data_IF_941913402043
#
_entry.id   IF_941913402043
#
_cell.length_a   1.000
_cell.length_b   1.000
_cell.length_c   1.000
_cell.angle_alpha   90.00
_cell.angle_beta   90.00
_cell.angle_gamma   90.00
#
_symmetry.space_group_name_H-M   'P 1'
#
loop_
_entity.id
_entity.type
_entity.pdbx_description
1 polymer ?
#
# COMPACT_ATOMS: atom_id res chain seq x y z
N UNK A 1 39.16 23.14 -54.41
CA UNK A 1 38.26 23.67 -53.31
C UNK A 1 37.45 23.53 -52.15
N UNK A 2 36.65 22.65 -52.03
CA UNK A 2 35.91 21.75 -51.49
C UNK A 2 36.70 21.50 -49.83
N UNK A 3 38.12 20.71 -49.43
CA UNK A 3 38.66 20.61 -48.33
C UNK A 3 38.54 22.30 -47.60
N UNK A 4 38.64 22.34 -47.58
CA UNK A 4 39.28 23.91 -46.97
C UNK A 4 38.34 24.33 -46.35
N UNK A 5 36.86 24.84 -47.04
CA UNK A 5 35.31 24.48 -45.89
C UNK A 5 35.05 23.61 -44.97
N UNK A 6 35.23 22.34 -45.07
CA UNK A 6 34.93 21.63 -44.27
C UNK A 6 35.95 22.13 -42.89
N UNK A 7 37.11 22.13 -42.94
CA UNK A 7 37.81 22.41 -42.00
C UNK A 7 37.83 23.83 -40.91
N UNK A 8 37.94 24.55 -42.00
CA UNK A 8 36.87 25.57 -41.16
C UNK A 8 35.67 25.77 -39.95
N UNK A 9 34.38 25.01 -40.78
CA UNK A 9 33.63 24.31 -40.13
C UNK A 9 33.42 23.89 -38.81
N UNK A 10 34.76 22.62 -38.92
CA UNK A 10 34.54 22.25 -37.93
C UNK A 10 35.60 22.57 -36.73
N UNK A 11 36.51 23.67 -37.07
CA UNK A 11 37.24 24.44 -36.09
C UNK A 11 36.28 25.29 -35.48
N UNK A 12 35.10 25.61 -36.22
CA UNK A 12 34.51 26.70 -35.61
C UNK A 12 33.25 26.09 -34.52
N UNK A 13 32.61 24.72 -34.93
CA UNK A 13 32.08 23.70 -34.11
C UNK A 13 32.53 23.50 -32.78
N UNK A 14 34.23 22.96 -33.20
CA UNK A 14 35.09 22.72 -31.77
C UNK A 14 34.91 23.96 -30.90
N UNK A 15 35.15 25.27 -31.00
CA UNK A 15 34.79 26.19 -30.19
C UNK A 15 33.77 26.78 -29.91
N UNK A 16 32.59 26.60 -30.20
CA UNK A 16 31.39 26.41 -29.66
C UNK A 16 31.46 25.44 -28.36
N UNK A 17 31.75 23.67 -28.65
CA UNK A 17 31.14 23.35 -27.57
C UNK A 17 32.69 23.29 -26.77
N UNK A 18 33.88 24.27 -27.07
CA UNK A 18 34.50 24.01 -25.44
C UNK A 18 33.70 25.65 -24.36
N UNK A 19 33.50 26.16 -25.62
CA UNK A 19 32.92 27.52 -24.87
C UNK A 19 31.35 26.98 -24.14
N UNK A 20 30.77 26.37 -24.44
CA UNK A 20 29.46 25.67 -23.86
C UNK A 20 29.98 24.69 -22.91
N UNK A 21 31.35 23.81 -22.48
CA UNK A 21 31.77 23.10 -21.45
C UNK A 21 31.76 24.51 -20.79
N UNK A 22 32.69 25.57 -20.65
CA UNK A 22 33.15 26.24 -20.02
C UNK A 22 32.07 27.15 -19.12
N UNK A 23 31.16 27.26 -20.10
CA UNK A 23 29.64 27.62 -19.00
C UNK A 23 29.68 27.08 -18.15
N UNK A 24 29.16 25.86 -19.09
CA UNK A 24 28.43 24.31 -17.38
C UNK A 24 29.37 24.47 -16.55
N UNK A 25 30.47 24.84 -16.63
CA UNK A 25 31.47 24.44 -16.01
C UNK A 25 31.68 25.44 -14.58
N UNK A 26 31.70 26.56 -15.25
CA UNK A 26 31.35 27.88 -14.69
C UNK A 26 30.18 27.82 -13.81
N UNK A 27 28.88 27.61 -14.07
CA UNK A 27 27.49 27.21 -13.16
C UNK A 27 27.48 26.21 -12.36
N UNK A 28 28.24 25.07 -12.51
CA UNK A 28 28.29 24.03 -11.25
C UNK A 28 29.15 24.60 -10.57
N UNK A 29 29.68 25.34 -10.73
CA UNK A 29 31.19 26.25 -9.36
C UNK A 29 30.53 26.70 -8.70
N UNK A 30 29.54 27.78 -9.27
CA UNK A 30 28.93 28.67 -9.15
C UNK A 30 27.53 28.37 -7.86
N UNK A 31 27.02 27.14 -8.18
CA UNK A 31 26.47 26.43 -7.56
C UNK A 31 26.89 25.61 -6.21
N UNK A 32 28.42 25.14 -6.70
CA UNK A 32 28.84 24.29 -5.45
C UNK A 32 29.24 25.26 -4.28
N UNK A 33 29.48 26.57 -5.05
CA UNK A 33 30.25 27.79 -3.54
C UNK A 33 28.82 28.56 -2.70
N UNK A 34 27.61 28.38 -3.63
CA UNK A 34 26.62 28.67 -2.93
C UNK A 34 25.78 27.64 -1.62
N UNK A 35 26.19 26.16 -2.29
CA UNK A 35 25.93 25.37 -1.54
C UNK A 35 27.16 25.39 0.05
N UNK A 36 28.39 25.61 0.07
CA UNK A 36 29.31 25.67 0.83
C UNK A 36 29.15 26.83 1.87
N UNK A 37 28.36 28.27 1.31
CA UNK A 37 28.01 29.36 2.40
C UNK A 37 26.50 28.91 2.96
N UNK A 38 25.94 28.02 2.51
CA UNK A 38 24.75 27.67 3.52
C UNK A 38 24.90 26.94 4.48
N UNK A 39 26.28 25.77 4.48
CA UNK A 39 26.43 25.04 5.54
C UNK A 39 27.26 25.63 6.27
N UNK A 40 27.88 26.62 5.97
CA UNK A 40 28.78 27.40 7.53
C UNK A 40 27.84 28.12 8.03
N UNK A 41 26.84 28.55 7.74
CA UNK A 41 25.73 28.92 8.25
C UNK A 41 24.48 28.17 9.45
N UNK A 42 24.64 27.04 9.47
CA UNK A 42 24.14 26.40 9.96
C UNK A 42 25.51 25.46 11.47
N UNK A 43 26.78 25.55 11.66
CA UNK A 43 27.34 25.16 12.43
C UNK A 43 27.39 26.00 13.48
N UNK A 44 26.90 27.39 13.77
CA UNK A 44 27.84 28.42 14.84
C UNK A 44 26.65 28.62 15.74
N UNK A 45 25.63 27.57 15.59
CA UNK A 45 24.41 27.74 16.96
C UNK A 45 24.78 26.79 18.19
N UNK A 46 25.18 26.84 19.07
CA UNK A 46 25.46 26.18 20.08
C UNK A 46 25.96 26.66 21.61
N UNK A 47 25.40 26.83 22.17
CA UNK A 47 25.71 27.59 23.83
C UNK A 47 25.19 28.64 24.27
N UNK A 48 23.92 28.76 24.77
CA UNK A 48 23.84 29.77 26.06
C UNK A 48 22.45 29.52 26.64
N UNK A 49 22.33 29.28 27.90
CA UNK A 49 21.41 29.22 29.13
C UNK A 49 20.74 30.08 29.84
N UNK A 50 18.89 29.96 29.33
CA UNK A 50 18.05 30.62 29.94
C UNK A 50 17.57 32.22 29.99
N UNK A 51 16.23 32.16 30.39
CA UNK A 51 15.55 32.98 29.84
C UNK A 51 14.77 33.80 30.19
N UNK A 52 13.59 34.86 29.02
CA UNK A 52 13.18 36.05 29.62
C UNK A 52 12.07 35.77 28.44
N UNK A 53 10.85 36.26 28.64
CA UNK A 53 9.75 36.06 27.54
C UNK A 53 9.28 37.76 26.60
N UNK A 54 9.22 37.33 25.33
CA UNK A 54 7.54 38.30 25.25
C UNK A 54 7.49 37.25 23.62
N UNK A 55 5.91 36.83 23.40
CA UNK A 55 5.93 35.66 22.48
C UNK A 55 4.62 36.61 21.05
N UNK A 56 5.77 36.97 19.94
CA UNK A 56 5.24 36.19 18.63
C UNK A 56 5.33 35.20 17.86
N UNK A 57 5.42 34.31 18.17
CA UNK A 57 5.67 33.18 17.49
C UNK A 57 4.57 32.53 16.69
N UNK A 58 3.86 32.32 15.68
CA UNK A 58 3.09 31.46 15.09
C UNK A 58 3.86 30.11 15.20
N UNK A 59 3.22 29.61 16.07
CA UNK A 59 4.25 27.97 16.23
C UNK A 59 3.35 27.25 15.94
N UNK A 60 3.88 26.67 14.16
CA UNK A 60 3.43 25.48 13.47
C UNK A 60 3.57 24.30 14.34
N UNK A 61 1.94 23.84 14.85
CA UNK A 61 2.13 22.30 15.82
C UNK A 61 2.87 21.48 15.22
N UNK A 62 4.20 21.03 15.48
CA UNK A 62 4.58 19.46 15.50
C UNK A 62 3.83 18.72 16.24
N UNK A 63 3.08 18.06 15.55
CA UNK A 63 1.74 17.09 16.13
C UNK A 63 2.75 15.60 15.78
N UNK A 64 2.61 15.47 17.19
CA UNK A 64 3.39 13.97 17.89
C UNK A 64 2.88 12.87 17.33
N UNK A 65 3.28 11.85 16.32
CA UNK A 65 2.55 10.45 15.41
C UNK A 65 1.94 9.52 16.79
N UNK A 66 2.24 9.72 17.88
CA UNK A 66 1.90 8.68 18.90
C UNK A 66 0.49 8.76 19.61
N UNK A 67 -0.22 9.94 19.09
CA UNK A 67 -2.08 9.37 19.56
C UNK A 67 -2.69 8.79 18.52
N UNK A 68 -2.60 8.53 16.89
CA UNK A 68 -3.09 8.12 16.06
C UNK A 68 -2.71 6.55 16.37
N UNK A 69 -1.34 5.65 16.07
CA UNK A 69 -0.82 3.91 16.74
C UNK A 69 -1.59 3.66 17.70
N UNK A 70 -2.04 4.67 18.89
CA UNK A 70 -2.29 3.75 19.75
C UNK A 70 -4.45 3.46 19.55
N UNK A 71 -4.49 4.32 17.98
CA UNK A 71 -6.10 3.88 17.95
C UNK A 71 -6.30 2.83 17.55
N UNK A 72 -5.09 2.69 16.47
CA UNK A 72 -5.06 0.90 15.32
C UNK A 72 -5.02 0.52 16.20
N UNK A 73 -3.63 0.10 16.68
CA UNK A 73 -2.75 -0.53 17.85
C UNK A 73 -3.87 -1.18 19.29
N UNK A 74 -4.70 -0.53 19.51
CA UNK A 74 -5.69 -0.67 21.13
C UNK A 74 -6.93 -1.14 20.31
N UNK A 75 -7.65 -0.56 19.55
CA UNK A 75 -8.81 -0.93 18.68
C UNK A 75 -9.28 -1.69 18.12
N UNK A 76 -8.66 -1.61 17.06
CA UNK A 76 -8.46 -2.49 15.72
C UNK A 76 -7.78 -4.10 15.46
N UNK A 77 -6.85 -4.09 16.02
CA UNK A 77 -5.95 -5.50 16.33
C UNK A 77 -6.12 -6.05 17.44
N UNK A 78 -7.01 -6.22 18.51
CA UNK A 78 -6.79 -6.52 19.89
C UNK A 78 -8.59 -6.13 19.85
N UNK A 79 -9.44 -7.81 19.60
CA UNK A 79 -10.60 -7.80 19.93
C UNK A 79 -10.54 -9.25 20.44
N UNK A 80 -10.03 -9.66 21.35
CA UNK A 80 -10.56 -11.08 22.14
C UNK A 80 -12.15 -10.26 22.95
N UNK A 81 -12.81 -11.12 23.70
CA UNK A 81 -13.98 -11.13 24.04
C UNK A 81 -13.76 -10.00 25.02
N UNK A 82 -14.85 -9.41 24.86
CA UNK A 82 -15.69 -9.14 26.82
C UNK A 82 -14.51 -7.55 27.27
N UNK A 83 -14.70 -6.51 26.59
CA UNK A 83 -15.11 -5.23 28.21
C UNK A 83 -15.14 -4.19 27.26
N UNK A 84 -16.55 -3.89 27.91
CA UNK A 84 -17.20 -2.61 27.26
C UNK A 84 -16.25 -1.61 28.22
N UNK A 85 -15.62 -0.09 27.20
CA UNK A 85 -15.13 0.87 27.45
C UNK A 85 -15.73 1.90 26.93
N UNK A 86 -16.26 2.41 27.06
CA UNK A 86 -17.38 3.87 26.26
C UNK A 86 -16.20 4.77 26.52
N UNK A 87 -15.50 5.66 25.74
CA UNK A 87 -14.97 6.77 26.09
C UNK A 87 -16.30 8.15 26.18
N UNK A 88 -15.74 8.76 27.09
CA UNK A 88 -16.93 9.72 27.22
C UNK A 88 -15.90 11.36 26.44
N UNK A 89 -16.56 11.94 25.93
CA UNK A 89 -15.92 12.55 24.90
C UNK A 89 -17.00 13.86 25.88
N UNK A 90 -15.67 14.76 26.51
CA UNK A 90 -16.34 16.23 26.91
C UNK A 90 -15.65 17.08 25.92
N UNK A 91 -16.97 17.74 25.29
CA UNK A 91 -17.46 19.42 24.62
C UNK A 91 -15.96 20.16 24.40
N UNK A 92 -15.51 20.24 22.99
CA UNK A 92 -15.09 21.69 22.54
C UNK A 92 -16.08 21.81 21.68
N UNK A 93 -17.38 22.65 22.34
CA UNK A 93 -18.01 23.44 21.53
C UNK A 93 -17.42 24.76 20.39
N UNK A 94 -18.26 24.62 19.14
CA UNK A 94 -17.75 26.15 18.35
C UNK A 94 -18.02 26.39 17.10
N UNK A 95 -19.65 25.79 16.67
CA UNK A 95 -20.22 27.09 15.56
C UNK A 95 -21.10 25.76 14.98
N UNK A 96 -22.31 26.01 15.05
CA UNK A 96 -23.58 25.50 14.65
C UNK A 96 -23.91 25.79 13.37
N UNK A 97 -24.10 25.01 11.96
CA UNK A 97 -24.76 24.72 11.23
C UNK A 97 -26.49 24.04 11.14
N UNK A 98 -27.10 25.13 11.69
CA UNK A 98 -28.64 24.48 11.52
C UNK A 98 -28.92 23.61 10.03
N UNK A 99 -29.27 22.36 10.56
CA UNK A 99 -30.16 21.84 9.12
C UNK A 99 -31.40 21.33 9.69
N UNK A 100 -32.45 21.72 9.33
CA UNK A 100 -34.17 21.56 9.31
C UNK A 100 -34.02 19.78 9.58
N UNK A 101 -34.78 19.76 10.47
CA UNK A 101 -35.71 17.98 10.99
C UNK A 101 -36.68 18.19 9.73
N UNK A 102 -37.05 16.89 9.18
CA UNK A 102 -38.17 16.41 9.04
C UNK A 102 -37.60 15.03 9.24
N UNK A 103 -37.90 13.68 9.60
CA UNK A 103 -38.03 12.32 10.11
C UNK A 103 -39.62 12.21 10.46
N UNK A 104 -40.16 11.56 10.67
CA UNK A 104 -40.51 10.01 10.39
C UNK A 104 -41.89 9.98 10.01
N UNK A 105 -42.23 8.77 9.36
CA UNK A 105 -43.02 7.18 9.84
C UNK A 105 -43.95 6.77 9.55
N UNK A 106 -44.53 5.56 9.51
CA UNK A 106 -44.44 4.75 10.03
C UNK A 106 -45.03 3.05 9.36
N UNK A 107 -43.99 1.75 10.16
CA UNK A 107 -44.55 0.49 10.07
C UNK A 107 -45.62 -0.19 9.61
N UNK A 108 -46.14 -1.85 9.81
CA UNK A 108 -45.11 -2.70 10.24
C UNK A 108 -45.75 -4.40 9.37
N UNK A 109 -45.13 -5.51 9.68
CA UNK A 109 -45.22 -6.92 8.76
C UNK A 109 -46.10 -7.37 8.48
N UNK A 110 -46.34 -8.70 7.93
CA UNK A 110 -47.14 -9.84 7.95
C UNK A 110 -46.39 -10.91 7.38
N UNK A 111 -47.04 -11.84 7.87
CA UNK A 111 -46.23 -13.50 7.92
C UNK A 111 -47.27 -14.26 7.37
N UNK A 112 -46.67 -15.32 6.57
CA UNK A 112 -47.67 -16.57 6.92
C UNK A 112 -47.36 -17.66 5.51
N UNK A 113 -46.49 -19.02 5.82
CA UNK A 113 -46.51 -19.94 6.56
C UNK A 113 -47.12 -21.27 5.57
N UNK A 114 -46.60 -22.44 5.28
CA UNK A 114 -47.46 -23.30 5.01
C UNK A 114 -47.62 -23.91 3.55
N UNK A 115 -47.31 -25.15 2.79
CA UNK A 115 -47.45 -26.47 3.25
C UNK A 115 -46.66 -27.36 2.04
N UNK A 116 -45.58 -28.03 2.54
CA UNK A 116 -45.32 -29.39 2.37
C UNK A 116 -45.77 -30.48 1.24
N UNK A 117 -45.18 -31.40 0.56
CA UNK A 117 -45.54 -32.55 -0.59
C UNK A 117 -44.74 -33.75 -0.70
N UNK A 118 -44.87 -34.96 -0.32
CA UNK A 118 -43.93 -36.16 -0.06
C UNK A 118 -44.17 -36.95 -1.57
N UNK A 119 -43.33 -37.27 -1.90
CA UNK A 119 -43.48 -39.27 -2.08
C UNK A 119 -42.00 -39.30 -2.95
N UNK A 120 -40.84 -40.13 -2.56
CA UNK A 120 -40.99 -42.20 -2.38
C UNK A 120 -40.69 -41.76 -3.96
N UNK A 121 -40.33 -43.27 -4.53
CA UNK A 121 -39.49 -44.62 -4.04
C UNK A 121 -38.83 -45.13 -5.73
N UNK A 122 -37.95 -45.94 -5.52
CA UNK A 122 -37.50 -47.26 -5.30
C UNK A 122 -36.36 -47.13 -5.91
N UNK A 123 -35.76 -48.46 -5.70
CA UNK A 123 -34.54 -49.04 -5.97
C UNK A 123 -34.26 -50.22 -7.18
N UNK A 124 -33.08 -50.54 -7.88
CA UNK A 124 -32.87 -51.51 -7.88
C UNK A 124 -31.23 -51.88 -8.02
N UNK A 125 -30.60 -53.25 -7.26
CA UNK A 125 -29.49 -53.40 -7.45
C UNK A 125 -29.10 -54.42 -8.71
N UNK A 126 -27.52 -54.32 -9.30
CA UNK A 126 -26.97 -55.53 -10.19
C UNK A 126 -25.97 -55.37 -9.68
N UNK A 127 -25.37 -56.81 -9.72
CA UNK A 127 -24.03 -57.49 -8.59
C UNK A 127 -23.38 -58.54 -9.96
N UNK A 128 -22.26 -58.05 -10.12
CA UNK A 128 -21.34 -58.83 -11.09
C UNK A 128 -19.70 -58.47 -10.47
N UNK A 129 -19.20 -60.23 -10.37
CA UNK A 129 -17.82 -60.55 -9.93
C UNK A 129 -17.71 -61.41 -10.55
N UNK A 130 -16.02 -60.92 -10.81
CA UNK A 130 -14.95 -61.92 -11.72
C UNK A 130 -14.06 -61.14 -10.91
N UNK A 131 -12.90 -62.92 -10.21
CA UNK A 131 -11.30 -62.71 -9.98
C UNK A 131 -10.36 -62.28 -10.78
N UNK A 132 -9.55 -61.56 -10.95
CA UNK A 132 -7.79 -62.43 -10.15
C UNK A 132 -7.24 -61.40 -10.92
N UNK A 133 -5.58 -61.44 -9.37
CA UNK A 133 -4.84 -61.51 -9.86
C UNK A 133 -3.49 -60.47 -8.53
N UNK A 134 -3.40 -61.45 -7.37
CA UNK A 134 -2.09 -60.32 -6.63
C UNK A 134 -0.64 -60.62 -7.66
N UNK A 135 -0.02 -59.48 -7.32
CA UNK A 135 0.80 -58.54 -7.85
C UNK A 135 1.06 -58.23 -5.97
N UNK A 136 2.09 -58.70 -5.77
CA UNK A 136 3.22 -57.99 -4.79
C UNK A 136 3.63 -57.11 -5.85
N UNK A 137 3.85 -55.86 -4.90
CA UNK A 137 4.49 -54.89 -5.63
C UNK A 137 4.68 -53.76 -4.35
N UNK A 138 6.20 -53.85 -3.30
CA UNK A 138 6.99 -52.96 -2.91
C UNK A 138 6.28 -51.48 -1.79
N UNK A 139 6.56 -51.42 -0.56
CA UNK A 139 6.18 -50.34 0.07
C UNK A 139 6.60 -48.79 -0.40
N UNK A 140 5.83 -48.65 -1.30
CA UNK A 140 5.88 -47.43 -1.26
C UNK A 140 4.87 -46.59 -0.66
N UNK A 141 5.23 -45.65 0.66
CA UNK A 141 4.91 -45.09 1.85
C UNK A 141 3.70 -44.22 0.96
N UNK A 142 1.88 -44.32 0.61
CA UNK A 142 1.49 -43.25 -0.41
C UNK A 142 1.36 -42.02 0.78
N UNK A 143 2.71 -41.06 0.30
CA UNK A 143 2.35 -39.92 0.39
C UNK A 143 1.31 -39.53 0.10
N UNK A 144 -0.10 -38.99 0.42
CA UNK A 144 -1.10 -38.55 0.63
C UNK A 144 -0.82 -36.86 0.48
N UNK A 145 -1.54 -36.68 -0.93
CA UNK A 145 -1.02 -35.06 -0.81
C UNK A 145 -1.89 -34.55 -0.05
N UNK A 146 -1.37 -33.43 0.85
CA UNK A 146 -1.44 -33.06 1.45
C UNK A 146 -2.83 -32.00 1.49
N UNK A 147 -3.62 -32.04 2.01
CA UNK A 147 -4.97 -31.51 2.00
C UNK A 147 -5.07 -30.54 2.86
N UNK A 148 -3.59 -29.86 2.81
CA UNK A 148 -3.41 -28.32 3.56
C UNK A 148 -4.00 -27.21 2.34
N UNK A 149 -4.93 -26.60 2.35
CA UNK A 149 -4.86 -25.48 1.92
C UNK A 149 -3.50 -24.66 1.80
N UNK A 150 -3.29 -24.43 0.46
CA UNK A 150 -1.96 -23.49 0.41
C UNK A 150 -2.26 -21.87 1.04
N UNK A 151 -1.08 -21.40 1.97
CA UNK A 151 -1.38 -20.26 2.77
C UNK A 151 -1.11 -19.15 1.83
N UNK A 152 -2.12 -18.20 1.20
CA UNK A 152 -1.47 -17.09 0.47
C UNK A 152 -1.24 -15.57 1.46
N UNK A 153 -0.64 -14.77 0.90
CA UNK A 153 -0.12 -13.73 1.58
C UNK A 153 -0.20 -12.71 0.14
N UNK A 154 -0.47 -11.17 0.76
CA UNK A 154 -0.40 -10.38 -0.05
C UNK A 154 0.63 -9.76 0.36
N UNK A 155 1.68 -9.02 -0.44
CA UNK A 155 2.54 -8.18 -0.33
C UNK A 155 2.29 -7.04 -0.80
N UNK A 156 2.32 -6.01 0.23
CA UNK A 156 1.98 -4.75 -1.02
C UNK A 156 3.13 -3.65 -0.37
N UNK A 157 3.26 -2.96 -1.39
CA UNK A 157 4.32 -1.43 -1.52
C UNK A 157 3.83 -0.33 -1.60
N UNK A 158 3.28 0.46 -0.72
CA UNK A 158 3.17 2.06 -1.08
C UNK A 158 4.17 3.11 -1.18
N UNK A 159 3.72 4.29 -1.62
CA UNK A 159 4.60 5.34 -2.06
C UNK A 159 5.49 5.33 -3.70
N UNK A 160 5.55 3.98 -3.48
CA UNK A 160 6.28 3.97 -4.84
C UNK A 160 5.57 4.19 -6.25
N UNK A 161 6.79 4.12 -7.31
CA UNK A 161 8.01 3.48 -6.95
C UNK A 161 9.11 4.25 -6.70
N UNK A 162 10.13 3.76 -6.33
CA UNK A 162 11.66 4.86 -5.98
C UNK A 162 12.43 4.75 -6.60
N UNK A 163 14.12 4.35 -5.74
CA UNK A 163 15.43 4.27 -6.24
C UNK A 163 15.25 2.96 -6.15
N UNK A 164 14.53 2.21 -4.94
CA UNK A 164 14.65 1.21 -4.24
C UNK A 164 13.84 0.02 -4.69
N UNK A 165 13.11 0.10 -5.74
CA UNK A 165 12.00 -0.74 -6.49
C UNK A 165 12.67 -1.90 -7.66
N UNK A 166 13.83 -1.21 -8.19
CA UNK A 166 14.36 -1.93 -8.81
C UNK A 166 14.79 -3.63 -7.78
N UNK A 167 15.42 -2.94 -6.55
CA UNK A 167 16.37 -4.46 -6.15
C UNK A 167 14.90 -4.94 -5.13
N UNK A 168 13.69 -4.03 -4.74
CA UNK A 168 12.71 -5.04 -4.51
C UNK A 168 11.96 -6.11 -5.30
N UNK A 169 12.15 -5.68 -6.70
CA UNK A 169 11.49 -6.32 -7.86
C UNK A 169 12.77 -7.74 -7.52
N UNK A 170 14.08 -7.23 -7.90
CA UNK A 170 15.02 -8.52 -8.05
C UNK A 170 14.61 -9.65 -6.74
N UNK A 171 14.15 -9.33 -5.85
CA UNK A 171 14.17 -9.95 -4.64
C UNK A 171 12.85 -10.75 -5.17
N UNK A 172 11.78 -10.28 -5.41
CA UNK A 172 10.75 -10.78 -5.40
C UNK A 172 10.94 -11.72 -6.78
N UNK A 173 11.78 -11.53 -7.95
CA UNK A 173 11.75 -12.08 -8.96
C UNK A 173 12.48 -13.67 -8.43
N UNK A 174 14.11 -13.66 -7.44
CA UNK A 174 14.31 -14.28 -6.90
C UNK A 174 13.45 -15.39 -6.04
N UNK A 175 13.00 -15.19 -5.36
CA UNK A 175 11.74 -16.04 -4.05
C UNK A 175 10.70 -16.18 -5.22
N UNK A 176 10.50 -15.97 -6.48
CA UNK A 176 9.05 -16.53 -7.37
C UNK A 176 7.75 -16.19 -6.42
N UNK A 177 7.94 -14.62 -6.06
CA UNK A 177 6.80 -14.13 -5.72
C UNK A 177 6.30 -13.01 -6.22
N UNK A 178 5.13 -12.80 -6.16
CA UNK A 178 4.72 -11.10 -6.72
C UNK A 178 3.62 -10.54 -6.11
N UNK A 179 3.90 -9.15 -6.22
CA UNK A 179 3.24 -8.25 -4.98
C UNK A 179 2.43 -7.16 -5.34
N UNK A 180 1.82 -5.81 -5.12
CA UNK A 180 0.91 -5.13 -5.36
C UNK A 180 1.91 -4.14 -4.66
N UNK A 181 1.62 -3.10 -5.90
CA UNK A 181 2.39 -1.71 -5.84
C UNK A 181 1.34 -0.32 -5.78
N UNK A 182 0.85 0.01 -4.55
CA UNK A 182 0.36 1.36 -4.72
C UNK A 182 0.90 2.64 -4.70
N UNK A 183 1.10 3.38 -6.11
CA UNK A 183 1.98 4.24 -6.35
C UNK A 183 1.30 5.42 -6.39
N UNK A 184 2.33 6.57 -6.38
CA UNK A 184 1.91 7.95 -6.20
C UNK A 184 1.84 8.29 -7.95
N UNK A 185 1.26 9.52 -8.05
CA UNK A 185 1.49 10.08 -9.06
C UNK A 185 2.38 10.61 -9.67
N UNK A 186 2.92 11.30 -8.85
CA UNK A 186 4.72 11.76 -9.28
C UNK A 186 5.68 10.93 -9.51
N UNK A 187 5.66 10.09 -7.93
CA UNK A 187 6.55 9.07 -8.51
C UNK A 187 6.73 7.91 -10.39
N UNK A 188 5.40 7.63 -10.64
CA UNK A 188 4.83 6.99 -11.76
C UNK A 188 5.92 7.79 -12.11
N UNK A 189 5.52 9.05 -12.26
CA UNK A 189 6.29 10.17 -13.57
C UNK A 189 8.10 10.27 -14.02
N UNK A 190 8.22 10.13 -12.36
CA UNK A 190 9.54 10.44 -12.29
C UNK A 190 10.43 9.37 -12.62
N UNK A 191 9.58 7.87 -12.06
CA UNK A 191 10.51 6.53 -12.29
C UNK A 191 9.94 5.76 -12.85
N UNK A 192 9.25 5.72 -14.25
CA UNK A 192 8.00 5.44 -15.31
C UNK A 192 8.99 4.29 -15.73
N UNK A 193 9.97 3.96 -15.83
CA UNK A 193 10.94 2.80 -16.16
C UNK A 193 10.28 1.24 -15.33
N UNK A 194 10.81 2.54 -13.89
CA UNK A 194 10.60 0.94 -12.68
C UNK A 194 8.99 0.78 -12.62
N UNK A 195 8.10 1.54 -12.58
CA UNK A 195 6.69 1.30 -12.80
C UNK A 195 6.29 0.44 -14.16
N UNK A 196 6.82 0.69 -15.58
CA UNK A 196 6.68 -0.64 -16.58
C UNK A 196 7.35 -1.87 -16.00
N UNK A 197 8.20 -2.49 -14.88
CA UNK A 197 9.04 -3.09 -14.62
C UNK A 197 8.73 -3.99 -13.97
N UNK A 198 7.69 -3.35 -12.82
CA UNK A 198 6.52 -3.71 -11.99
C UNK A 198 5.90 -4.73 -12.58
N UNK A 199 4.87 -3.77 -13.77
CA UNK A 199 3.75 -4.62 -14.50
C UNK A 199 4.47 -5.46 -15.35
N UNK A 200 5.40 -5.53 -16.28
CA UNK A 200 6.40 -6.80 -17.07
C UNK A 200 6.72 -7.90 -15.90
N UNK A 201 7.17 -7.64 -14.66
CA UNK A 201 7.22 -8.90 -13.76
C UNK A 201 5.94 -8.89 -13.45
N UNK A 202 4.76 -9.26 -13.62
CA UNK A 202 3.36 -9.66 -13.10
C UNK A 202 2.99 -9.28 -11.88
N UNK A 203 3.44 -8.19 -11.42
CA UNK A 203 3.43 -7.72 -10.08
C UNK A 203 1.95 -6.84 -10.43
N UNK A 204 0.64 -6.52 -9.33
CA UNK A 204 -0.25 -6.32 -9.57
C UNK A 204 -0.04 -4.52 -8.97
N UNK A 205 -0.66 -3.50 -9.77
CA UNK A 205 -0.05 -1.97 -9.13
C UNK A 205 -1.81 -1.40 -9.52
N UNK A 206 -1.64 -0.52 -8.54
CA UNK A 206 -2.83 0.64 -8.09
C UNK A 206 -2.40 2.32 -7.87
N UNK A 207 -3.40 2.21 -7.21
CA UNK A 207 -3.21 3.80 -6.92
C UNK A 207 -3.10 4.50 -5.70
N UNK A 208 -2.05 5.42 -5.23
CA UNK A 208 -2.00 5.79 -3.82
C UNK A 208 -2.62 7.61 -3.45
N UNK A 209 -3.28 7.71 -4.85
CA UNK A 209 -3.38 9.35 -4.90
C UNK A 209 -1.99 10.25 -5.73
N UNK A 210 -1.93 11.31 -5.22
CA UNK A 210 -1.23 12.45 -5.70
C UNK A 210 -0.49 12.51 -5.33
N UNK A 211 -1.09 13.71 -4.04
CA UNK A 211 -0.20 14.60 -2.82
C UNK A 211 0.30 14.16 -1.58
N UNK A 212 -0.40 12.59 -1.38
CA UNK A 212 -0.14 12.04 0.10
C UNK A 212 -0.64 13.31 0.83
N UNK A 213 -1.09 14.06 1.12
CA UNK A 213 -1.05 15.06 2.09
C UNK A 213 -2.51 14.89 2.78
N UNK A 214 -2.78 14.65 3.45
CA UNK A 214 -4.20 14.59 4.66
C UNK A 214 -5.22 15.43 4.07
N UNK A 215 -4.48 16.98 4.50
CA UNK A 215 -5.75 18.11 3.95
C UNK A 215 -5.97 18.47 2.90
N UNK A 216 -5.75 17.46 1.98
CA UNK A 216 -5.94 17.56 1.02
C UNK A 216 -6.47 16.70 -0.16
N UNK A 217 -6.24 15.27 0.40
CA UNK A 217 -6.50 14.33 -0.13
C UNK A 217 -7.84 13.58 0.38
N UNK A 218 -8.13 14.27 1.59
CA UNK A 218 -8.99 13.80 2.38
C UNK A 218 -10.11 15.35 2.65
N UNK A 219 -9.68 16.45 1.92
CA UNK A 219 -10.30 17.35 1.61
C UNK A 219 -12.03 17.45 1.45
N UNK A 220 -12.08 16.30 0.88
CA UNK A 220 -13.73 16.10 0.31
C UNK A 220 -13.60 14.68 -0.59
N UNK A 221 -14.75 14.19 -0.46
CA UNK A 221 -15.30 12.32 -1.42
C UNK A 221 -14.46 12.57 -2.84
N UNK A 222 -14.77 14.34 -3.65
CA UNK A 222 -14.82 14.28 -4.81
C UNK A 222 -13.33 14.73 -4.94
N UNK A 223 -12.21 15.47 -3.79
CA UNK A 223 -11.15 15.59 -3.79
C UNK A 223 -10.31 14.46 -3.73
N UNK A 224 -10.27 13.17 -3.03
CA UNK A 224 -9.94 12.01 -3.04
C UNK A 224 -10.07 11.35 -4.08
N UNK A 225 -11.15 10.76 -4.79
CA UNK A 225 -11.93 10.56 -6.35
C UNK A 225 -10.63 10.92 -6.99
N UNK A 226 -10.67 12.18 -7.06
CA UNK A 226 -9.90 13.17 -8.36
C UNK A 226 -8.47 12.64 -7.91
N UNK A 227 -7.66 12.77 -7.14
CA UNK A 227 -6.30 11.98 -6.58
C UNK A 227 -6.59 10.83 -7.23
N UNK A 228 -7.24 10.02 -6.77
CA UNK A 228 -7.04 8.52 -7.39
C UNK A 228 -6.93 8.60 -8.83
N UNK A 229 -8.15 9.18 -9.96
CA UNK A 229 -8.13 8.75 -11.20
C UNK A 229 -7.51 9.11 -11.84
N UNK A 230 -6.44 10.43 -11.40
CA UNK A 230 -5.14 10.94 -11.95
C UNK A 230 -4.59 10.10 -11.71
N UNK A 231 -3.65 9.21 -10.90
CA UNK A 231 -3.02 8.40 -10.73
C UNK A 231 -3.18 7.08 -11.44
N UNK A 232 -4.25 6.97 -11.68
CA UNK A 232 -5.10 5.67 -12.50
C UNK A 232 -4.82 5.94 -13.93
N UNK A 233 -5.17 6.93 -14.30
CA UNK A 233 -4.81 8.03 -15.75
C UNK A 233 -3.16 7.86 -15.72
N UNK A 234 -2.47 7.99 -15.18
CA UNK A 234 -0.72 8.05 -15.54
C UNK A 234 -0.48 6.66 -15.28
N UNK A 235 -0.79 6.02 -14.64
CA UNK A 235 -0.07 4.69 -14.67
C UNK A 235 -0.82 3.56 -15.90
N UNK A 236 -1.99 3.89 -16.24
CA UNK A 236 -2.60 3.65 -17.80
C UNK A 236 -1.60 4.38 -18.69
N UNK A 237 -1.78 5.04 -18.42
CA UNK A 237 -0.83 5.75 -19.93
C UNK A 237 0.93 5.75 -20.13
N UNK A 238 1.05 5.21 -19.01
CA UNK A 238 2.98 5.05 -18.36
C UNK A 238 2.53 3.39 -18.94
N UNK A 239 2.07 2.46 -18.08
CA UNK A 239 2.55 1.08 -18.28
C UNK A 239 1.85 0.44 -18.91
N UNK A 240 0.76 1.27 -19.65
CA UNK A 240 -0.28 -0.06 -20.24
C UNK A 240 -1.37 -0.37 -19.62
N UNK A 241 -0.83 -0.88 -18.62
CA UNK A 241 -2.21 -1.42 -17.34
C UNK A 241 -3.40 -0.72 -16.93
N UNK A 242 -4.47 -1.53 -17.06
CA UNK A 242 -5.29 -0.77 -16.35
C UNK A 242 -5.95 -1.08 -14.96
N UNK A 243 -6.33 -0.69 -14.01
CA UNK A 243 -6.28 -1.09 -12.51
C UNK A 243 -7.25 -0.06 -12.15
N UNK A 244 -8.55 -0.67 -11.13
CA UNK A 244 -9.33 0.39 -10.29
C UNK A 244 -8.66 -0.15 -8.63
N UNK A 245 -7.54 -0.72 -8.28
CA UNK A 245 -7.36 -1.13 -7.05
C UNK A 245 -6.50 0.25 -6.40
N UNK A 246 -6.92 0.52 -5.43
CA UNK A 246 -6.86 1.76 -4.23
C UNK A 246 -6.18 1.34 -3.01
N UNK A 247 -5.57 2.30 -2.65
CA UNK A 247 -5.04 1.89 -0.67
C UNK A 247 -5.11 3.76 -0.34
N UNK A 248 -5.59 3.46 0.39
CA UNK A 248 -6.01 5.44 0.99
C UNK A 248 -4.95 5.68 1.69
N UNK A 249 -4.05 6.37 1.74
CA UNK A 249 -3.17 7.27 2.53
C UNK A 249 -3.27 7.38 3.78
N UNK A 250 -2.67 6.54 4.41
CA UNK A 250 -2.59 7.05 5.85
C UNK A 250 -3.80 5.13 6.51
N UNK A 251 -4.12 4.58 5.69
CA UNK A 251 -5.19 3.97 5.69
C UNK A 251 -7.05 4.49 5.76
N UNK A 252 -7.75 3.56 5.70
CA UNK A 252 -9.33 4.21 5.37
C UNK A 252 -10.04 4.50 6.39
N UNK A 253 -9.14 4.23 8.02
CA UNK A 253 -9.96 5.08 9.00
C UNK A 253 -8.97 5.90 9.53
N UNK A 254 -9.01 7.12 10.28
CA UNK A 254 -10.65 7.53 10.34
C UNK A 254 -11.14 8.34 9.18
N UNK A 255 -10.18 8.39 7.47
CA UNK A 255 -10.64 9.32 6.70
C UNK A 255 -11.63 8.38 5.94
N UNK A 256 -11.89 7.53 5.63
CA UNK A 256 -12.99 7.25 4.40
C UNK A 256 -14.31 6.76 5.31
N UNK A 257 -14.79 8.08 5.35
CA UNK A 257 -16.13 7.92 6.04
C UNK A 257 -17.29 6.95 5.18
N UNK A 258 -18.54 6.87 5.31
CA UNK A 258 -19.00 6.36 4.33
C UNK A 258 -19.65 7.09 2.76
N UNK A 259 -19.38 8.34 2.82
CA UNK A 259 -19.57 9.16 1.56
C UNK A 259 -18.31 9.18 0.86
N UNK A 260 -17.13 9.43 1.72
CA UNK A 260 -15.91 8.91 0.53
C UNK A 260 -15.57 7.45 0.20
N UNK A 261 -16.51 6.30 0.74
CA UNK A 261 -16.46 5.45 0.12
C UNK A 261 -17.66 4.92 -0.51
N UNK A 262 -18.67 6.08 -0.79
CA UNK A 262 -19.38 5.78 -1.72
C UNK A 262 -19.38 6.41 -2.79
N UNK A 263 -19.03 7.64 -2.77
CA UNK A 263 -17.85 8.24 -4.24
C UNK A 263 -16.85 7.56 -4.32
N UNK A 264 -16.47 6.77 -4.14
CA UNK A 264 -14.86 5.84 -4.41
C UNK A 264 -16.07 4.26 -5.37
N UNK A 265 -17.20 3.83 -4.72
CA UNK A 265 -17.18 2.80 -5.28
C UNK A 265 -18.21 3.11 -6.46
N UNK A 266 -19.05 4.28 -6.45
CA UNK A 266 -19.58 4.86 -7.46
C UNK A 266 -18.47 4.81 -8.64
N UNK A 267 -17.27 4.81 -8.85
CA UNK A 267 -15.99 5.22 -9.77
C UNK A 267 -15.52 3.57 -10.25
N UNK A 268 -16.15 2.88 -9.20
CA UNK A 268 -15.36 1.17 -9.28
C UNK A 268 -14.28 0.95 -8.63
N UNK A 269 -13.78 1.79 -7.79
CA UNK A 269 -12.72 1.59 -7.05
C UNK A 269 -12.63 0.51 -6.33
N UNK A 270 -11.32 -0.19 -5.81
CA UNK A 270 -11.67 -1.28 -5.04
C UNK A 270 -10.41 -0.90 -4.24
N UNK A 271 -11.07 -0.65 -2.97
CA UNK A 271 -9.97 -0.44 -1.85
C UNK A 271 -9.53 -1.39 -1.11
N UNK A 272 -8.27 -1.55 -0.87
CA UNK A 272 -7.55 -2.69 0.46
C UNK A 272 -6.65 -1.35 1.41
N UNK A 273 -6.93 -2.18 2.49
CA UNK A 273 -6.28 -1.68 3.75
C UNK A 273 -5.00 -2.83 3.79
N UNK A 274 -4.89 -3.48 5.38
CA UNK A 274 -3.84 -4.49 5.48
C UNK A 274 -4.09 -5.42 7.00
N UNK A 275 -3.78 -6.32 6.90
CA UNK A 275 -4.04 -7.11 8.54
C UNK A 275 -2.65 -6.94 9.12
N UNK A 276 -1.44 -6.86 8.78
CA UNK A 276 -0.08 -6.17 9.13
C UNK A 276 0.26 -5.49 8.65
N UNK A 277 0.65 -4.47 9.59
CA UNK A 277 1.48 -3.15 9.59
C UNK A 277 3.03 -3.52 9.92
N UNK A 278 4.01 -3.43 9.07
CA UNK A 278 5.56 -3.66 9.03
C UNK A 278 5.94 -2.63 10.25
N UNK A 279 5.25 -1.31 10.23
CA UNK A 279 5.91 0.02 10.86
C UNK A 279 6.95 0.18 9.99
N UNK A 280 7.56 -0.21 8.70
CA UNK A 280 9.06 -0.15 8.24
C UNK A 280 9.54 1.29 8.00
N UNK A 281 8.69 2.15 8.22
CA UNK A 281 8.85 3.70 7.86
C UNK A 281 9.82 3.82 8.80
N UNK A 282 8.95 3.30 10.31
CA UNK A 282 9.63 3.77 11.58
C UNK A 282 10.90 2.88 12.00
N UNK A 283 11.15 1.88 11.68
CA UNK A 283 12.38 1.26 12.42
C UNK A 283 13.39 0.96 10.98
N UNK A 284 14.34 1.83 10.84
CA UNK A 284 15.32 1.77 9.87
C UNK A 284 16.02 0.97 9.70
N UNK A 285 16.59 0.30 11.23
CA UNK A 285 17.48 -1.01 11.39
C UNK A 285 16.90 -2.20 11.40
N UNK A 286 15.46 -2.56 10.65
CA UNK A 286 15.38 -3.73 10.04
C UNK A 286 14.60 -4.70 11.17
N UNK A 287 14.04 -3.99 11.94
CA UNK A 287 12.99 -4.17 13.93
C UNK A 287 11.81 -5.05 12.65
N UNK A 288 11.30 -3.99 12.01
CA UNK A 288 10.15 -4.42 11.20
C UNK A 288 9.81 -5.83 10.46
N UNK A 289 11.21 -6.19 10.30
CA UNK A 289 10.93 -7.72 10.67
C UNK A 289 10.36 -8.75 11.21
N UNK A 290 10.85 -8.67 12.23
CA UNK A 290 10.27 -8.96 13.50
C UNK A 290 8.78 -8.90 14.03
N UNK A 291 8.57 -7.83 13.75
CA UNK A 291 7.20 -6.69 13.64
C UNK A 291 6.39 -7.99 12.76
N UNK A 292 6.19 -8.03 11.49
CA UNK A 292 5.99 -9.00 10.53
C UNK A 292 5.63 -10.22 11.37
N UNK A 293 6.62 -10.60 11.61
CA UNK A 293 6.42 -12.45 12.35
C UNK A 293 5.78 -12.05 13.21
N UNK A 294 5.95 -12.00 14.38
CA UNK A 294 4.79 -11.64 15.28
C UNK A 294 3.72 -11.62 15.26
N UNK A 295 2.93 -10.57 14.66
CA UNK A 295 1.61 -10.26 13.77
C UNK A 295 1.50 -11.62 12.84
N UNK A 296 2.46 -11.91 11.88
CA UNK A 296 1.90 -13.16 11.26
C UNK A 296 1.73 -14.41 12.03
N UNK A 297 2.36 -14.76 13.09
CA UNK A 297 2.32 -15.83 13.84
C UNK A 297 0.92 -15.85 15.10
N UNK A 298 1.18 -14.44 15.49
CA UNK A 298 -0.39 -14.04 16.24
C UNK A 298 -1.71 -13.83 15.82
N UNK A 299 -1.67 -14.38 14.30
CA UNK A 299 -3.01 -14.10 13.54
C UNK A 299 -3.63 -15.58 13.44
N UNK A 300 -4.85 -15.69 13.68
CA UNK A 300 -5.60 -16.76 13.71
C UNK A 300 -6.52 -17.40 12.28
N UNK A 301 -6.31 -16.18 11.28
CA UNK A 301 -6.68 -15.75 9.80
C UNK A 301 -7.12 -16.94 8.94
N UNK A 302 -8.34 -17.90 8.35
CA UNK A 302 -7.78 -18.54 7.42
C UNK A 302 -8.00 -17.92 6.13
N UNK A 303 -8.02 -17.05 6.05
CA UNK A 303 -7.95 -16.18 4.66
C UNK A 303 -6.50 -15.49 4.42
N UNK A 304 -6.27 -15.29 3.16
CA UNK A 304 -4.73 -14.06 2.74
C UNK A 304 -4.59 -13.52 4.04
N UNK A 305 -3.34 -13.32 3.99
CA UNK A 305 -3.05 -12.20 4.76
C UNK A 305 -2.80 -11.22 4.13
N UNK A 306 -2.92 -9.35 4.04
CA UNK A 306 -2.29 -8.26 3.38
C UNK A 306 -1.29 -7.90 4.38
N UNK A 307 0.00 -7.53 3.85
CA UNK A 307 0.98 -6.99 4.54
C UNK A 307 1.66 -5.52 3.82
N UNK A 308 1.20 -4.22 4.80
CA UNK A 308 1.68 -2.83 4.06
C UNK A 308 3.30 -2.93 4.58
N UNK A 309 3.69 -2.56 3.49
CA UNK A 309 5.50 -1.87 2.92
C UNK A 309 5.48 -0.99 2.45
N UNK A 310 6.58 -0.33 2.63
CA UNK A 310 6.76 0.96 1.49
C UNK A 310 8.03 0.84 0.83
N UNK A 311 8.13 1.28 -0.59
CA UNK A 311 8.92 1.18 -1.79
C UNK A 311 10.25 2.22 -1.20
N UNK A 312 10.72 1.15 0.01
CA UNK A 312 11.95 2.72 0.11
C UNK A 312 13.33 1.31 0.47
N UNK A 313 14.50 2.19 0.72
CA UNK A 313 15.83 1.31 0.74
C UNK A 313 15.96 0.23 1.95
N UNK A 314 15.00 0.87 3.05
CA UNK A 314 15.43 0.03 4.25
C UNK A 314 14.71 -0.91 4.12
N UNK A 315 13.28 -0.88 3.34
CA UNK A 315 12.42 -2.10 3.21
C UNK A 315 13.45 -3.10 2.31
N UNK A 316 13.25 -2.60 0.96
CA UNK A 316 14.67 -3.34 0.24
C UNK A 316 15.96 -4.40 0.90
N UNK A 317 16.20 -3.69 1.94
CA UNK A 317 17.59 -3.70 2.20
C UNK A 317 17.30 -4.91 3.12
N UNK A 318 16.21 -5.54 4.04
CA UNK A 318 15.44 -6.61 4.90
C UNK A 318 14.55 -7.10 4.25
N UNK A 319 13.97 -6.86 3.00
CA UNK A 319 13.02 -7.44 2.22
C UNK A 319 13.70 -9.18 2.46
N UNK A 320 14.66 -9.20 2.08
CA UNK A 320 14.77 -11.12 2.01
C UNK A 320 14.57 -11.79 3.12
N UNK A 321 14.34 -11.09 4.44
CA UNK A 321 14.37 -11.96 5.45
C UNK A 321 13.13 -12.09 5.28
N UNK A 322 12.29 -11.37 5.13
CA UNK A 322 10.64 -11.45 5.06
C UNK A 322 10.20 -12.71 4.05
N UNK A 323 10.73 -12.45 2.84
CA UNK A 323 10.56 -13.66 1.64
C UNK A 323 10.68 -15.07 2.22
N UNK A 324 11.96 -14.99 2.61
CA UNK A 324 12.18 -16.15 3.51
C UNK A 324 11.54 -16.61 4.71
N UNK A 325 10.98 -15.74 5.01
CA UNK A 325 10.48 -16.38 6.60
C UNK A 325 9.05 -16.83 5.92
N UNK A 326 8.02 -16.41 4.76
CA UNK A 326 7.29 -16.48 4.41
C UNK A 326 7.38 -17.66 3.61
N UNK A 327 8.74 -18.02 2.79
CA UNK A 327 8.53 -19.30 1.78
C UNK A 327 8.54 -19.99 3.06
N UNK A 328 9.25 -20.26 3.93
CA UNK A 328 9.55 -21.27 5.27
C UNK A 328 8.25 -21.81 5.89
N UNK A 329 7.08 -20.67 5.72
CA UNK A 329 5.95 -20.77 6.59
C UNK A 329 5.00 -21.45 5.53
N UNK A 330 5.84 -21.51 4.06
CA UNK A 330 4.67 -22.47 3.19
C UNK A 330 3.55 -21.52 2.97
N UNK A 331 3.90 -19.74 2.51
CA UNK A 331 3.10 -19.11 2.30
C UNK A 331 3.41 -19.25 0.47
N UNK A 332 2.43 -19.04 -0.54
CA UNK A 332 2.36 -17.83 -1.46
C UNK A 332 2.65 -17.26 -1.40
N UNK A 333 3.66 -15.79 -2.00
CA UNK A 333 2.95 -14.41 -2.14
C UNK A 333 2.87 -14.18 -3.96
N UNK A 334 1.61 -14.12 -3.82
CA UNK A 334 1.25 -13.34 -4.92
C UNK A 334 0.58 -12.20 -4.53
N UNK A 335 0.22 -11.26 -5.94
CA UNK A 335 -0.45 -10.07 -6.39
C UNK A 335 -1.61 -10.40 -5.68
N UNK A 336 -2.38 -9.44 -5.58
CA UNK A 336 -3.98 -8.74 -5.55
C UNK A 336 -4.55 -9.05 -6.61
N UNK A 337 -5.54 -9.55 -7.00
CA UNK A 337 -6.26 -9.71 -8.40
C UNK A 337 -7.47 -8.75 -7.66
N UNK A 338 -8.00 -7.95 -8.79
CA UNK A 338 -9.16 -7.25 -8.68
C UNK A 338 -10.35 -7.95 -8.13
N UNK A 339 -11.16 -9.07 -8.96
CA UNK A 339 -11.63 -10.34 -8.07
C UNK A 339 -11.98 -10.49 -6.88
N UNK A 340 -11.08 -10.28 -6.21
CA UNK A 340 -10.66 -10.75 -4.81
C UNK A 340 -11.32 -10.14 -3.79
N UNK A 341 -12.41 -10.55 -2.47
CA UNK A 341 -12.71 -9.94 -1.51
C UNK A 341 -11.62 -8.86 -1.00
N UNK A 342 -11.98 -7.36 -1.00
CA UNK A 342 -10.69 -6.88 -0.64
C UNK A 342 -11.04 -6.76 0.96
N UNK A 343 -9.79 -6.47 1.61
CA UNK A 343 -9.73 -6.43 3.20
C UNK A 343 -9.89 -4.52 3.44
N UNK A 344 -10.72 -4.81 4.10
CA UNK A 344 -11.05 -3.19 4.30
C UNK A 344 -11.08 -2.92 6.24
N UNK A 345 -10.63 -1.53 6.73
CA UNK A 345 -10.67 -1.66 8.03
C UNK A 345 -12.39 -1.11 8.19
N UNK A 346 -13.51 -1.57 9.25
CA UNK A 346 -14.48 -1.05 9.59
C UNK A 346 -14.60 0.23 10.16
N UNK A 347 -15.36 1.15 9.07
CA UNK A 347 -15.72 2.20 9.80
C UNK A 347 -16.41 2.07 11.05
N UNK A 348 -15.99 2.75 12.09
CA UNK A 348 -17.09 2.92 13.26
C UNK A 348 -17.12 4.33 13.43
N UNK A 349 -18.71 4.82 13.21
CA UNK A 349 -18.91 5.91 13.70
C UNK A 349 -18.70 6.01 15.32
N UNK A 350 -17.81 7.12 16.09
CA UNK A 350 -17.73 7.33 17.19
C UNK A 350 -18.86 7.95 17.81
#
# INVERSE_FOLDING_TARGET
>A
MKQSSRDSKMKQIGKIIVCALSVSIAILLFYNSKISESDTALASIKTSSKPINNSSNINFPVYNHGSQDLFVQKFVLKNDSRVEVTPRWDIISGNPIKISTVEKRDTKPLQTKVSTGKEQSSTTKKKVSAKTEIKQESNKKLILPSTKKQKVVYLTFDDGPSTATMQILTLLKKYQAQATFFMLDPNLKKYSSSAKQIVKNGNSVGSHGVTHDIHKVYRSPAAFVQEMKQTEATLKKITGKESHLIRAPYGSVPYMTPDFRKASDAKGFILWDWDIDSDDWKYPNGQFVQKIKTQVDSCSSDRPLVVLMHDKTTTAKYLEQVLQYFQKKGYKMVAIDESLQPVQFKYRKN
#
